data_IF_819278272964
#
_entry.id   IF_819278272964
#
_cell.length_a   1.000
_cell.length_b   1.000
_cell.length_c   1.000
_cell.angle_alpha   90.00
_cell.angle_beta   90.00
_cell.angle_gamma   90.00
#
_symmetry.space_group_name_H-M   'P 1'
#
loop_
_entity.id
_entity.type
_entity.pdbx_description
1 polymer ?
#
# COMPACT_ATOMS: atom_id res chain seq x y z
N UNK A 1 -11.57 3.68 17.84
CA UNK A 1 -12.64 3.48 17.23
C UNK A 1 -12.67 2.54 16.41
N UNK A 2 -13.50 1.36 16.16
CA UNK A 2 -13.65 0.35 15.51
C UNK A 2 -14.74 0.66 14.05
N UNK A 3 -14.49 2.27 14.39
CA UNK A 3 -16.04 2.74 13.16
C UNK A 3 -14.87 2.66 11.63
N UNK A 4 -13.88 3.07 11.41
CA UNK A 4 -13.19 3.30 10.14
C UNK A 4 -12.86 1.77 9.66
N UNK A 5 -12.11 0.63 10.16
CA UNK A 5 -12.45 -0.68 9.86
C UNK A 5 -13.64 -1.15 9.81
N UNK A 6 -15.01 -0.96 10.09
CA UNK A 6 -15.95 -1.51 9.65
C UNK A 6 -16.64 -0.59 8.74
N UNK A 7 -16.25 0.52 8.58
CA UNK A 7 -17.13 1.25 7.30
C UNK A 7 -15.43 0.86 5.90
N UNK A 8 -14.38 0.87 6.15
CA UNK A 8 -13.58 -0.08 5.03
C UNK A 8 -14.17 -1.12 4.90
N UNK A 9 -14.58 -1.66 5.39
CA UNK A 9 -15.35 -3.44 4.89
C UNK A 9 -16.45 -3.51 4.68
N UNK A 10 -17.35 -1.93 4.27
CA UNK A 10 -18.79 -1.88 3.89
C UNK A 10 -19.65 -2.16 4.27
N UNK A 11 -19.48 -1.55 6.19
CA UNK A 11 -20.33 -1.13 7.06
C UNK A 11 -21.01 0.34 6.56
N UNK A 12 -22.48 0.76 6.06
CA UNK A 12 -22.81 2.13 5.87
C UNK A 12 -23.49 2.76 6.79
N UNK A 13 -23.84 1.99 8.04
CA UNK A 13 -24.53 2.67 8.62
C UNK A 13 -24.00 2.29 9.91
N UNK A 14 -24.04 3.04 10.89
CA UNK A 14 -23.76 3.54 12.46
C UNK A 14 -25.13 4.05 13.23
N UNK A 15 -25.30 3.84 14.03
CA UNK A 15 -26.01 4.08 15.29
C UNK A 15 -25.68 4.76 16.61
N UNK A 16 -26.23 5.42 17.28
CA UNK A 16 -25.80 6.36 18.54
C UNK A 16 -25.93 5.12 20.22
N UNK A 17 -26.90 3.95 19.62
CA UNK A 17 -26.79 2.93 21.07
C UNK A 17 -26.18 2.81 21.81
N UNK A 18 -24.82 2.64 21.50
CA UNK A 18 -24.06 2.27 22.28
C UNK A 18 -23.38 3.93 23.14
N UNK A 19 -23.37 4.99 22.51
CA UNK A 19 -23.16 6.07 23.00
C UNK A 19 -24.53 6.07 24.25
N UNK A 20 -25.60 6.16 24.05
CA UNK A 20 -26.06 5.86 24.77
C UNK A 20 -26.08 5.21 26.40
N UNK A 21 -25.63 3.85 25.80
CA UNK A 21 -25.53 2.75 27.04
C UNK A 21 -24.50 2.72 27.84
N UNK A 22 -23.34 3.83 27.00
CA UNK A 22 -22.10 4.02 27.79
C UNK A 22 -21.83 4.97 28.52
N UNK A 23 -22.65 6.41 28.38
CA UNK A 23 -22.88 7.58 28.70
C UNK A 23 -23.61 6.98 29.86
N UNK A 24 -24.95 6.11 30.16
CA UNK A 24 -25.30 6.12 31.28
C UNK A 24 -24.26 5.31 32.19
N UNK A 25 -23.46 4.37 32.03
CA UNK A 25 -22.44 3.89 32.55
C UNK A 25 -21.45 4.31 32.99
N UNK A 26 -21.50 5.76 32.88
CA UNK A 26 -20.18 6.82 33.03
C UNK A 26 -18.91 6.07 32.26
N UNK A 27 -18.79 6.11 30.81
CA UNK A 27 -18.27 6.18 30.33
C UNK A 27 -18.25 7.41 29.18
N UNK A 28 -17.13 7.56 28.98
CA UNK A 28 -16.55 9.15 27.64
C UNK A 28 -16.29 8.50 26.59
N UNK A 29 -16.33 9.07 25.71
CA UNK A 29 -16.15 8.23 24.11
C UNK A 29 -14.74 9.51 24.41
N UNK A 30 -13.27 9.57 23.88
CA UNK A 30 -12.52 10.35 23.81
C UNK A 30 -11.36 9.79 22.60
N UNK A 31 -11.29 10.52 21.31
CA UNK A 31 -10.80 10.08 20.07
C UNK A 31 -11.22 8.61 19.82
N UNK A 32 -12.10 7.97 19.68
CA UNK A 32 -12.45 6.40 19.85
C UNK A 32 -12.35 5.85 20.61
N UNK A 33 -11.97 5.88 21.45
CA UNK A 33 -11.64 5.31 22.97
C UNK A 33 -11.92 5.14 23.83
N UNK A 34 -13.30 4.11 24.47
CA UNK A 34 -13.94 4.15 25.98
C UNK A 34 -13.21 4.60 27.14
N UNK A 35 -13.43 5.62 27.72
CA UNK A 35 -12.81 5.63 29.53
C UNK A 35 -13.69 5.75 30.00
N UNK A 36 -13.34 4.91 31.26
CA UNK A 36 -14.27 5.29 32.43
C UNK A 36 -13.81 6.32 33.08
N UNK A 37 -15.25 7.00 33.39
CA UNK A 37 -15.34 8.24 34.30
C UNK A 37 -15.60 8.13 35.20
N UNK A 38 -15.46 9.25 36.50
CA UNK A 38 -15.72 8.96 38.14
C UNK A 38 -17.09 10.04 38.41
N UNK A 39 -17.40 11.08 36.85
CA UNK A 39 -18.51 11.93 37.11
C UNK A 39 -19.54 11.14 36.09
N UNK A 40 -20.70 11.69 36.47
CA UNK A 40 -22.34 11.43 36.29
C UNK A 40 -22.36 13.42 35.85
N UNK A 41 -21.93 13.51 34.52
CA UNK A 41 -21.99 14.31 33.73
C UNK A 41 -23.24 14.68 33.59
N UNK A 42 -24.62 15.46 33.38
CA UNK A 42 -25.37 15.28 32.30
C UNK A 42 -25.21 15.74 31.30
N UNK A 43 -23.86 15.85 30.98
CA UNK A 43 -23.12 16.29 29.23
C UNK A 43 -22.81 15.26 28.98
N UNK A 44 -22.37 14.31 29.57
CA UNK A 44 -21.76 13.29 28.76
C UNK A 44 -22.42 12.48 27.93
N UNK A 45 -23.39 12.29 27.60
CA UNK A 45 -24.73 11.65 26.45
C UNK A 45 -24.13 12.79 25.17
N UNK A 46 -24.33 13.81 25.43
CA UNK A 46 -24.22 14.76 24.25
C UNK A 46 -22.44 14.90 23.71
N UNK A 47 -21.65 15.36 24.94
CA UNK A 47 -19.82 14.80 24.44
C UNK A 47 -19.93 13.54 23.49
N UNK A 48 -20.37 12.50 24.35
CA UNK A 48 -20.46 11.27 23.34
C UNK A 48 -20.84 11.18 21.61
N UNK A 49 -22.11 11.93 21.76
CA UNK A 49 -22.84 11.96 20.50
C UNK A 49 -21.91 13.02 19.47
N UNK A 50 -21.66 14.23 20.33
CA UNK A 50 -20.50 15.00 19.58
C UNK A 50 -19.15 14.24 18.55
N UNK A 51 -18.45 13.48 19.55
CA UNK A 51 -17.24 12.64 19.30
C UNK A 51 -17.75 11.75 18.63
N UNK A 52 -18.58 10.72 18.47
CA UNK A 52 -19.31 10.06 17.67
C UNK A 52 -19.79 10.62 16.19
N UNK A 53 -20.33 11.77 15.99
CA UNK A 53 -20.42 12.63 14.69
C UNK A 53 -19.07 12.58 14.34
N UNK A 54 -18.19 13.48 15.06
CA UNK A 54 -17.15 14.16 14.35
C UNK A 54 -16.21 12.97 13.70
N UNK A 55 -16.35 11.61 14.32
CA UNK A 55 -15.97 10.25 13.38
C UNK A 55 -16.50 10.09 12.66
N UNK A 56 -17.79 10.80 12.65
CA UNK A 56 -18.76 10.14 10.97
C UNK A 56 -18.41 11.04 10.37
N UNK A 57 -17.93 11.88 10.47
CA UNK A 57 -17.42 13.59 9.34
C UNK A 57 -16.04 12.65 9.13
N UNK A 58 -14.88 12.29 10.04
CA UNK A 58 -13.59 12.02 9.50
C UNK A 58 -13.73 10.28 8.54
N UNK A 59 -14.89 9.98 8.89
CA UNK A 59 -14.39 8.53 7.93
C UNK A 59 -14.87 8.87 6.56
N UNK A 60 -16.30 9.63 6.53
CA UNK A 60 -16.73 9.84 5.34
C UNK A 60 -16.20 11.25 4.01
N UNK A 61 -15.39 12.01 5.32
CA UNK A 61 -14.53 12.77 4.48
C UNK A 61 -13.07 11.84 3.81
N UNK A 62 -12.63 10.66 4.53
CA UNK A 62 -11.65 9.79 4.09
C UNK A 62 -11.83 8.98 3.01
N UNK A 63 -13.35 8.66 3.08
CA UNK A 63 -14.23 7.76 1.68
C UNK A 63 -14.56 8.83 0.38
N UNK A 64 -14.78 10.04 0.83
CA UNK A 64 -14.50 11.50 -0.53
C UNK A 64 -12.94 11.52 -0.59
N UNK A 65 -12.08 11.28 -0.01
CA UNK A 65 -10.67 11.24 -0.35
C UNK A 65 -9.83 10.42 -0.75
N UNK A 66 -10.65 9.12 -0.76
CA UNK A 66 -9.62 7.53 -1.08
C UNK A 66 -9.02 7.53 0.33
N UNK A 67 -9.24 7.82 0.81
CA UNK A 67 -7.98 8.00 2.51
C UNK A 67 -8.43 6.83 3.12
N UNK A 68 -9.44 6.34 3.06
CA UNK A 68 -10.15 5.25 4.21
C UNK A 68 -8.85 4.50 4.86
N UNK A 69 -8.12 3.63 3.81
CA UNK A 69 -7.50 2.88 4.02
C UNK A 69 -6.16 3.61 5.20
N UNK A 70 -5.72 4.82 4.71
CA UNK A 70 -4.60 5.61 5.89
C UNK A 70 -5.32 5.21 7.36
N UNK A 71 -6.80 6.23 7.28
CA UNK A 71 -7.13 6.30 8.39
C UNK A 71 -7.52 4.76 9.35
N UNK A 72 -7.69 3.89 8.39
CA UNK A 72 -7.75 2.71 9.47
C UNK A 72 -6.36 2.20 9.91
N UNK A 73 -5.28 2.01 8.55
CA UNK A 73 -4.01 1.93 9.38
C UNK A 73 -3.43 2.74 10.76
N UNK A 74 -3.84 3.84 10.39
CA UNK A 74 -3.44 5.33 11.62
C UNK A 74 -4.36 4.45 13.09
N UNK A 75 -5.59 4.43 12.68
CA UNK A 75 -6.31 3.82 14.59
C UNK A 75 -5.74 2.16 14.59
N UNK A 76 -5.24 1.41 13.40
CA UNK A 76 -4.72 0.09 14.09
C UNK A 76 -3.30 0.60 14.50
N UNK A 77 -2.71 1.27 14.76
CA UNK A 77 -1.29 1.00 15.44
C UNK A 77 -1.44 1.31 16.46
N UNK A 78 -2.69 1.86 17.16
CA UNK A 78 -3.34 1.93 19.13
C UNK A 78 -4.27 0.44 19.29
N UNK A 79 -4.37 -0.23 18.24
CA UNK A 79 -5.72 -0.95 18.64
C UNK A 79 -5.62 -2.91 17.78
N UNK A 80 -4.88 -3.37 18.51
CA UNK A 80 -4.04 -4.20 18.22
C UNK A 80 -5.55 -5.61 17.74
N UNK A 81 -6.56 -5.04 17.83
CA UNK A 81 -7.90 -5.85 17.51
C UNK A 81 -8.20 -5.17 15.70
N UNK A 82 -8.39 -4.24 15.75
CA UNK A 82 -8.45 -3.70 14.41
C UNK A 82 -7.37 -4.10 13.94
N UNK A 83 -5.85 -3.93 14.08
CA UNK A 83 -4.68 -4.44 13.72
C UNK A 83 -5.25 -6.20 13.15
N UNK A 84 -5.35 -7.03 13.85
CA UNK A 84 -5.76 -8.39 13.76
C UNK A 84 -6.81 -8.47 12.35
N UNK A 85 -8.30 -7.34 12.65
CA UNK A 85 -9.59 -7.67 11.65
C UNK A 85 -8.95 -7.00 10.11
N UNK A 86 -7.70 -5.92 10.28
CA UNK A 86 -7.27 -5.29 8.78
C UNK A 86 -6.18 -6.61 8.10
N UNK A 87 -5.19 -6.91 8.77
CA UNK A 87 -5.04 -8.29 8.72
C UNK A 87 -5.37 -9.66 7.93
N UNK A 88 -6.38 -9.96 8.62
CA UNK A 88 -7.24 -10.86 8.28
C UNK A 88 -8.11 -10.58 7.01
N UNK A 89 -8.34 -9.36 6.79
CA UNK A 89 -9.30 -8.73 6.09
C UNK A 89 -8.37 -8.70 4.49
N UNK A 90 -7.37 -8.43 4.52
CA UNK A 90 -6.78 -8.32 3.12
C UNK A 90 -6.82 -9.30 1.91
N UNK A 91 -6.79 -10.81 2.36
CA UNK A 91 -7.15 -11.82 1.42
C UNK A 91 -8.77 -12.28 0.95
N UNK A 92 -9.38 -11.27 2.06
CA UNK A 92 -10.94 -11.52 1.56
C UNK A 92 -11.42 -10.38 0.44
N UNK A 93 -10.57 -9.16 1.02
CA UNK A 93 -11.12 -7.83 -0.14
C UNK A 93 -10.50 -8.56 -1.33
N UNK A 94 -8.82 -8.98 -1.52
CA UNK A 94 -8.32 -9.86 -2.81
C UNK A 94 -9.74 -10.56 -3.55
N UNK A 95 -10.16 -11.52 -2.60
CA UNK A 95 -11.09 -12.91 -3.29
C UNK A 95 -12.52 -12.30 -4.01
N UNK A 96 -12.57 -11.28 -3.22
CA UNK A 96 -14.16 -10.48 -3.63
C UNK A 96 -14.01 -9.10 -4.85
N UNK A 97 -12.91 -9.01 -5.09
CA UNK A 97 -12.59 -8.07 -5.91
C UNK A 97 -12.63 -6.72 -5.58
N UNK A 98 -12.73 -6.31 -4.46
CA UNK A 98 -13.05 -5.08 -3.63
C UNK A 98 -11.99 -4.06 -3.55
N UNK A 99 -10.86 -4.06 -4.59
CA UNK A 99 -10.06 -3.33 -5.22
C UNK A 99 -10.12 -2.46 -5.82
N UNK A 100 -10.00 -0.96 -5.21
CA UNK A 100 -10.59 0.34 -5.75
C UNK A 100 -9.06 1.01 -6.43
N UNK A 101 -9.33 1.37 -7.80
CA UNK A 101 -8.12 2.32 -8.49
C UNK A 101 -7.95 3.80 -7.57
N UNK A 102 -7.66 3.19 -6.86
CA UNK A 102 -7.40 5.04 -5.62
C UNK A 102 -5.67 5.17 -5.51
N UNK A 103 -5.50 5.98 -5.80
CA UNK A 103 -3.80 6.56 -5.42
C UNK A 103 -3.49 5.79 -4.13
N UNK A 104 -2.71 5.08 -3.68
CA UNK A 104 -2.17 4.34 -2.61
C UNK A 104 -0.87 5.34 -2.32
N UNK A 105 -1.07 5.72 -0.59
CA UNK A 105 -0.05 6.55 0.16
C UNK A 105 0.56 5.38 0.57
N UNK A 106 1.67 5.18 0.41
CA UNK A 106 2.35 4.22 0.62
C UNK A 106 3.35 4.63 2.09
N UNK A 107 3.29 3.27 3.13
CA UNK A 107 3.55 4.06 4.42
C UNK A 107 4.00 2.10 4.81
N UNK A 108 4.57 2.29 5.88
CA UNK A 108 5.39 0.66 6.70
C UNK A 108 4.10 -0.42 6.20
N UNK A 109 3.11 0.15 6.59
CA UNK A 109 1.94 -0.98 6.35
C UNK A 109 1.36 -1.52 4.89
N UNK A 110 1.83 -1.02 4.10
CA UNK A 110 1.67 -0.74 2.36
C UNK A 110 2.07 -2.13 2.05
N UNK A 111 2.93 -2.80 2.40
CA UNK A 111 2.85 -4.41 2.12
C UNK A 111 1.67 -4.99 2.12
N UNK A 112 0.91 -5.02 3.18
CA UNK A 112 0.04 -5.60 3.29
C UNK A 112 -1.59 -5.03 2.80
N UNK A 113 -1.35 -3.91 1.96
CA UNK A 113 -2.27 -3.19 1.11
C UNK A 113 -2.95 -4.24 0.43
N UNK A 114 -4.16 -4.73 0.14
CA UNK A 114 -4.79 -5.38 -0.27
C UNK A 114 -4.47 -5.38 -2.09
N UNK A 115 -4.29 -4.21 -2.60
CA UNK A 115 -3.57 -4.03 -3.91
C UNK A 115 -2.58 -3.84 -4.57
N UNK A 116 -1.91 -3.92 -3.23
CA UNK A 116 0.29 -4.47 -3.55
C UNK A 116 -0.10 -5.70 -2.93
N UNK A 117 -0.59 -6.34 -2.31
CA UNK A 117 -0.53 -7.99 -2.15
C UNK A 117 -0.89 -8.86 -3.75
N UNK A 118 -2.20 -8.12 -4.10
CA UNK A 118 -2.69 -8.54 -5.27
C UNK A 118 -2.20 -8.21 -6.58
N UNK A 119 -1.27 -7.37 -6.86
CA UNK A 119 -0.21 -6.86 -7.75
C UNK A 119 0.68 -7.94 -7.36
N UNK A 120 1.68 -8.44 -6.43
CA UNK A 120 3.05 -9.28 -6.03
C UNK A 120 1.95 -10.60 -6.35
N UNK A 121 0.96 -10.85 -6.12
CA UNK A 121 0.66 -12.10 -6.31
C UNK A 121 0.38 -12.68 -7.66
N UNK A 122 0.06 -11.56 -8.61
CA UNK A 122 -0.37 -11.44 -9.99
C UNK A 122 1.13 -11.35 -10.88
N UNK A 123 2.08 -10.81 -10.09
CA UNK A 123 3.62 -10.85 -10.63
C UNK A 123 4.27 -12.31 -10.18
N UNK A 124 3.86 -13.06 -9.38
CA UNK A 124 4.23 -14.32 -9.33
C UNK A 124 3.80 -15.07 -11.04
N UNK A 125 2.69 -14.87 -11.64
CA UNK A 125 2.69 -16.09 -12.29
C UNK A 125 3.37 -15.04 -14.00
N UNK A 126 4.18 -13.59 -13.68
CA UNK A 126 4.62 -13.34 -14.57
C UNK A 126 5.69 -13.76 -15.23
N UNK A 127 5.46 -14.41 -16.74
CA UNK A 127 6.93 -14.84 -17.41
C UNK A 127 7.42 -13.64 -18.16
N UNK A 128 8.52 -13.11 -17.88
CA UNK A 128 9.53 -12.95 -18.84
C UNK A 128 9.23 -12.61 -20.52
N UNK A 129 9.41 -11.86 -21.46
CA UNK A 129 9.33 -11.88 -22.59
C UNK A 129 10.43 -12.91 -23.02
N UNK A 130 10.47 -13.69 -24.13
CA UNK A 130 11.30 -14.94 -24.09
C UNK A 130 12.36 -14.25 -24.81
N UNK A 131 12.55 -13.03 -25.81
CA UNK A 131 13.48 -12.38 -26.66
C UNK A 131 14.48 -11.69 -26.25
N UNK A 132 14.35 -11.22 -24.77
CA UNK A 132 15.12 -10.52 -24.03
C UNK A 132 16.32 -11.52 -23.47
N UNK A 133 17.16 -10.93 -24.04
CA UNK A 133 18.09 -11.37 -23.49
C UNK A 133 19.24 -10.74 -22.08
N UNK A 134 19.23 -9.96 -21.83
CA UNK A 134 19.63 -8.81 -20.69
C UNK A 134 18.82 -8.44 -20.08
N UNK A 135 18.69 -8.30 -18.43
CA UNK A 135 18.06 -7.62 -17.76
C UNK A 135 18.35 -6.55 -17.51
N UNK A 136 17.85 -4.84 -17.32
CA UNK A 136 18.56 -4.28 -16.52
C UNK A 136 17.75 -3.54 -15.40
N UNK A 137 17.84 -3.60 -14.20
CA UNK A 137 16.95 -3.78 -13.18
C UNK A 137 17.84 -1.84 -12.88
N UNK A 138 16.50 -0.62 -13.03
CA UNK A 138 16.85 0.65 -12.72
C UNK A 138 16.13 0.71 -11.27
N UNK A 139 15.78 2.03 -10.70
CA UNK A 139 15.43 2.61 -9.56
C UNK A 139 14.18 3.17 -10.00
N UNK A 140 13.31 3.33 -9.12
CA UNK A 140 11.86 3.97 -9.50
C UNK A 140 11.90 4.99 -9.48
N UNK A 141 11.07 6.30 -9.60
CA UNK A 141 11.11 7.58 -9.47
C UNK A 141 10.08 7.79 -8.41
N UNK A 142 9.80 9.50 -8.73
CA UNK A 142 8.66 9.59 -7.49
C UNK A 142 7.61 9.83 -8.41
N UNK A 143 7.76 10.36 -9.89
CA UNK A 143 6.93 10.34 -10.93
C UNK A 143 5.95 8.85 -11.23
N UNK A 144 5.15 8.51 -11.49
CA UNK A 144 4.41 7.53 -11.83
C UNK A 144 3.43 7.29 -12.91
N UNK A 145 3.49 6.76 -14.39
CA UNK A 145 4.39 6.04 -14.26
C UNK A 145 5.82 6.43 -14.62
N UNK A 146 6.89 5.63 -14.57
CA UNK A 146 8.22 5.94 -14.06
C UNK A 146 8.84 6.35 -15.85
N UNK A 147 8.14 6.08 -16.71
CA UNK A 147 8.65 6.95 -18.15
C UNK A 147 8.35 8.12 -18.24
N UNK A 148 7.22 8.34 -17.28
CA UNK A 148 7.28 9.93 -17.55
C UNK A 148 7.90 10.61 -16.91
N UNK A 149 8.95 10.26 -15.73
CA UNK A 149 10.09 10.76 -15.41
C UNK A 149 11.12 11.58 -16.00
N UNK A 150 12.21 12.53 -15.21
CA UNK A 150 13.32 12.55 -16.10
C UNK A 150 14.76 11.78 -15.94
N UNK A 151 14.14 11.19 -14.70
CA UNK A 151 15.22 10.22 -14.90
C UNK A 151 15.33 9.00 -16.01
N UNK A 152 13.97 8.39 -15.70
CA UNK A 152 13.77 7.25 -16.46
C UNK A 152 13.66 7.89 -18.43
N UNK A 153 13.14 9.12 -18.28
CA UNK A 153 13.28 9.57 -20.14
C UNK A 153 15.12 9.54 -20.43
N UNK A 154 15.97 10.24 -19.29
CA UNK A 154 17.93 10.14 -19.40
C UNK A 154 17.68 8.23 -19.64
N UNK A 155 17.57 7.74 -18.85
CA UNK A 155 17.74 6.31 -19.03
C UNK A 155 17.44 5.66 -20.28
N UNK A 156 16.39 5.87 -20.72
CA UNK A 156 15.58 5.46 -21.93
C UNK A 156 16.48 6.03 -22.94
N UNK A 157 16.56 7.41 -22.73
CA UNK A 157 17.70 8.14 -24.00
C UNK A 157 19.10 7.56 -24.10
N UNK A 158 19.56 6.86 -23.40
CA UNK A 158 20.80 6.16 -23.00
C UNK A 158 20.68 4.74 -24.01
N UNK A 159 19.83 4.08 -23.21
CA UNK A 159 19.63 2.58 -23.58
C UNK A 159 19.50 2.84 -25.30
N UNK A 160 18.81 3.20 -25.72
CA UNK A 160 18.23 3.77 -27.70
C UNK A 160 19.42 4.09 -27.94
N UNK A 161 20.40 4.48 -27.32
CA UNK A 161 22.07 4.60 -28.17
C UNK A 161 22.78 3.11 -28.48
N UNK A 162 22.07 2.24 -27.99
CA UNK A 162 22.35 0.90 -27.41
C UNK A 162 22.02 0.01 -28.49
N UNK A 163 23.03 -0.83 -30.02
CA UNK A 163 22.88 -1.42 -30.87
C UNK A 163 21.90 -3.01 -30.00
N UNK A 164 20.67 -3.43 -30.00
CA UNK A 164 19.74 -4.12 -30.14
C UNK A 164 19.19 -4.14 -28.59
N UNK A 165 18.69 -2.54 -28.58
CA UNK A 165 18.52 -2.31 -27.21
C UNK A 165 17.23 -3.00 -27.14
N UNK A 166 16.49 -3.49 -27.66
CA UNK A 166 14.78 -4.32 -27.89
C UNK A 166 15.33 -5.44 -27.09
N UNK A 167 16.81 -5.81 -27.05
CA UNK A 167 16.95 -6.98 -26.49
C UNK A 167 17.16 -6.91 -24.71
N UNK A 168 16.57 -5.84 -24.64
CA UNK A 168 16.68 -5.68 -22.76
C UNK A 168 15.00 -5.50 -22.26
N UNK A 169 15.26 -6.23 -20.99
CA UNK A 169 14.18 -6.69 -20.53
C UNK A 169 14.44 -5.86 -19.45
N UNK A 170 13.79 -4.85 -19.20
CA UNK A 170 14.18 -3.44 -18.09
C UNK A 170 12.88 -3.59 -17.25
N UNK A 171 13.12 -3.83 -15.62
CA UNK A 171 12.50 -3.69 -14.56
C UNK A 171 13.03 -3.07 -13.77
N UNK A 172 11.72 -2.43 -13.02
CA UNK A 172 12.25 -1.19 -12.03
C UNK A 172 12.09 -1.66 -10.35
N UNK A 173 13.14 -1.35 -9.59
CA UNK A 173 12.88 -1.43 -8.34
C UNK A 173 11.99 -0.53 -7.04
N UNK A 174 11.32 -0.91 -6.68
CA UNK A 174 10.53 0.28 -6.11
C UNK A 174 9.67 -0.40 -4.69
N UNK A 175 9.52 0.25 -3.65
CA UNK A 175 8.60 -0.05 -2.65
C UNK A 175 7.53 0.43 -3.28
N UNK A 176 5.87 -0.21 -2.59
CA UNK A 176 6.21 -1.26 -1.92
C UNK A 176 6.25 -2.28 -3.03
N UNK A 177 5.86 -2.43 -3.87
CA UNK A 177 5.42 -3.02 -5.25
C UNK A 177 6.96 -4.23 -4.82
N UNK A 178 7.77 -3.73 -5.20
CA UNK A 178 9.05 -4.82 -5.21
C UNK A 178 9.44 -4.57 -6.90
N UNK A 179 9.79 -5.62 -7.82
CA UNK A 179 9.78 -5.66 -9.13
C UNK A 179 8.82 -5.49 -9.87
N UNK A 180 8.97 -4.26 -10.96
CA UNK A 180 8.18 -4.11 -11.57
C UNK A 180 7.96 -3.45 -12.58
N UNK A 181 8.09 -5.11 -13.95
CA UNK A 181 8.66 -4.90 -15.39
C UNK A 181 7.89 -3.32 -15.91
N UNK A 182 8.72 -3.29 -16.88
CA UNK A 182 8.24 -2.13 -17.61
C UNK A 182 6.82 -1.94 -18.41
N UNK A 183 6.43 -3.27 -18.80
CA UNK A 183 5.59 -3.52 -19.97
C UNK A 183 4.24 -3.54 -18.36
N UNK A 184 4.09 -3.42 -17.07
CA UNK A 184 3.92 -3.61 -16.05
C UNK A 184 3.34 -2.11 -15.27
N UNK A 185 4.48 -1.30 -15.75
CA UNK A 185 4.13 0.16 -15.39
C UNK A 185 3.38 0.97 -15.19
N UNK A 186 2.22 0.26 -16.07
CA UNK A 186 0.87 1.70 -16.48
C UNK A 186 -0.20 0.59 -15.54
N UNK A 187 -0.11 -0.51 -15.10
CA UNK A 187 -0.98 -1.50 -14.57
C UNK A 187 -1.31 -0.78 -12.90
N UNK A 188 -2.45 -0.85 -12.72
CA UNK A 188 -2.65 -0.82 -10.99
C UNK A 188 -2.30 -1.78 -10.29
N UNK A 189 -1.43 -1.20 -8.86
CA UNK A 189 -1.19 -0.05 -8.88
C UNK A 189 -0.14 0.46 -9.09
N UNK A 190 0.97 -0.03 -10.01
CA UNK A 190 2.16 0.23 -10.04
C UNK A 190 2.11 1.85 -10.98
N UNK A 191 1.06 2.28 -11.61
CA UNK A 191 1.03 3.93 -12.14
C UNK A 191 0.35 4.56 -10.99
N UNK A 192 0.07 4.17 -10.12
CA UNK A 192 -0.99 4.87 -8.63
C UNK A 192 -0.81 4.52 -7.46
N UNK A 193 0.80 4.87 -7.21
CA UNK A 193 1.08 5.05 -5.76
C UNK A 193 1.88 6.21 -6.04
N UNK A 194 2.21 6.76 -4.18
CA UNK A 194 2.86 7.61 -3.98
C UNK A 194 3.78 7.30 -2.41
N UNK A 195 4.91 7.44 -2.49
CA UNK A 195 6.10 6.87 -1.79
C UNK A 195 6.71 7.73 -1.52
N UNK A 196 7.72 8.25 0.09
CA UNK A 196 8.76 8.90 0.27
C UNK A 196 10.05 7.65 -0.19
N UNK A 197 10.56 8.37 -0.89
CA UNK A 197 11.99 7.80 -1.32
C UNK A 197 12.87 8.02 -0.34
N UNK A 198 12.87 7.54 0.60
CA UNK A 198 13.98 7.43 1.86
C UNK A 198 15.54 7.26 1.36
N UNK A 199 15.46 5.89 0.25
CA UNK A 199 16.79 4.96 -0.01
C UNK A 199 17.28 3.88 0.71
N UNK A 200 16.13 4.34 2.13
CA UNK A 200 16.22 2.78 3.58
C UNK A 200 14.97 1.51 3.09
N UNK A 201 15.83 0.29 3.21
CA UNK A 201 14.77 -0.94 2.73
C UNK A 201 14.42 -1.36 3.98
N UNK A 202 13.47 -1.59 4.71
CA UNK A 202 13.13 -2.71 5.67
C UNK A 202 13.20 -4.03 5.43
N UNK A 203 13.67 -4.98 6.59
CA UNK A 203 13.94 -6.24 5.90
C UNK A 203 12.75 -7.17 5.51
N UNK A 204 11.48 -6.89 5.42
CA UNK A 204 10.84 -7.11 4.48
C UNK A 204 10.45 -6.86 3.49
N UNK A 205 10.83 -5.77 3.11
CA UNK A 205 10.73 -5.16 1.62
C UNK A 205 12.00 -5.83 0.61
N UNK A 206 13.40 -6.42 1.50
CA UNK A 206 14.45 -6.82 1.11
C UNK A 206 14.16 -8.39 0.63
N UNK A 207 13.49 -9.26 1.50
CA UNK A 207 13.17 -10.79 1.76
C UNK A 207 12.51 -10.44 0.19
N UNK A 208 11.27 -9.70 0.03
CA UNK A 208 10.34 -9.73 -0.31
C UNK A 208 11.13 -9.47 -2.29
N UNK A 209 12.41 -8.33 -1.91
CA UNK A 209 12.60 -8.25 -3.75
C UNK A 209 13.57 -9.13 -4.06
N UNK A 210 14.01 -9.94 -2.93
CA UNK A 210 14.84 -11.22 -3.40
C UNK A 210 14.16 -12.26 -3.70
N UNK A 211 12.78 -12.66 -3.33
CA UNK A 211 11.96 -13.87 -3.55
C UNK A 211 11.54 -13.50 -5.39
N UNK A 212 11.45 -12.07 -5.15
CA UNK A 212 10.58 -12.08 -6.79
C UNK A 212 11.85 -11.92 -8.17
N UNK A 213 12.87 -11.90 -7.37
CA UNK A 213 13.99 -11.57 -8.49
C UNK A 213 14.40 -13.02 -8.50
N UNK A 214 14.41 -13.90 -7.23
CA UNK A 214 14.69 -15.69 -7.77
C UNK A 214 13.61 -15.78 -8.79
N UNK A 215 12.50 -15.13 -8.51
CA UNK A 215 10.95 -16.06 -9.63
C UNK A 215 11.28 -15.53 -10.88
N UNK A 216 12.33 -14.71 -11.22
CA UNK A 216 12.56 -14.16 -12.35
C UNK A 216 13.54 -14.85 -13.04
N UNK A 217 14.25 -15.83 -12.67
CA UNK A 217 15.39 -16.98 -12.73
C UNK A 217 15.83 -16.34 -13.66
N UNK A 218 16.83 -15.99 -13.38
CA UNK A 218 17.75 -15.22 -14.02
C UNK A 218 18.78 -15.74 -15.03
N UNK A 219 19.19 -16.65 -13.84
CA UNK A 219 20.13 -17.64 -14.40
C UNK A 219 19.66 -18.15 -15.74
N UNK A 220 17.91 -18.79 -16.26
CA UNK A 220 17.44 -19.48 -16.71
C UNK A 220 17.16 -18.78 -18.20
N UNK A 221 16.66 -17.28 -17.84
CA UNK A 221 16.18 -16.34 -18.75
C UNK A 221 16.76 -15.10 -19.20
N UNK A 222 18.18 -14.65 -18.56
CA UNK A 222 19.10 -13.92 -18.95
C UNK A 222 21.01 -14.35 -19.56
N UNK A 223 21.19 -13.79 -20.43
CA UNK A 223 22.57 -14.22 -20.16
C UNK A 223 23.19 -13.05 -19.45
N UNK A 224 22.94 -11.94 -18.97
CA UNK A 224 23.40 -11.01 -18.35
C UNK A 224 22.32 -10.26 -17.35
N UNK A 225 22.65 -9.84 -16.33
CA UNK A 225 22.06 -8.72 -15.63
C UNK A 225 22.79 -7.81 -15.60
N UNK A 226 22.21 -6.22 -15.50
CA UNK A 226 22.87 -4.65 -15.24
C UNK A 226 22.35 -4.37 -14.30
N UNK A 227 22.77 -4.31 -13.17
CA UNK A 227 21.41 -3.49 -11.86
C UNK A 227 22.31 -2.24 -11.76
N UNK A 228 21.38 -1.03 -12.00
CA UNK A 228 21.38 0.41 -12.18
C UNK A 228 20.28 1.03 -11.22
N UNK A 229 20.62 0.48 -9.73
CA UNK A 229 19.80 0.88 -8.66
C UNK A 229 19.82 1.62 -7.50
N UNK A 230 21.13 2.36 -7.57
CA UNK A 230 21.54 2.78 -6.33
C UNK A 230 22.22 2.06 -5.55
N UNK A 231 21.72 2.52 -3.95
CA UNK A 231 21.42 1.90 -2.94
C UNK A 231 20.98 0.57 -3.03
N UNK A 232 19.89 0.65 -3.42
CA UNK A 232 19.28 -1.16 -3.57
C UNK A 232 20.14 -2.08 -4.58
N UNK A 233 21.14 -1.75 -4.80
CA UNK A 233 22.08 -2.36 -5.69
C UNK A 233 22.61 -3.85 -4.99
N UNK A 234 22.76 -3.32 -3.82
CA UNK A 234 23.57 -4.01 -2.84
C UNK A 234 22.32 -5.04 -2.32
N UNK A 235 21.20 -4.68 -2.76
CA UNK A 235 20.18 -6.21 -2.07
C UNK A 235 19.64 -7.19 -3.37
N UNK A 236 20.38 -6.97 -4.37
CA UNK A 236 20.08 -7.34 -5.45
C UNK A 236 21.30 -8.64 -5.94
N UNK A 237 22.36 -7.53 -5.72
CA UNK A 237 23.73 -8.64 -5.90
C UNK A 237 24.46 -9.43 -4.48
#
# INVERSE_FOLDING_TARGET
>A
SDMPILAYLGVDVFDDLNVELRSATSWALDDGSWTKVDTKTKDLQSQNREELERWLLKIRTSIMNGTLRELVEVTSLHNPRVSQILHHSTSLLIEKGALRNVMIRANNLSLENPSVVDFQQRLSDYVPPAKNMVLLVLPCSARKPYFKSSSHKRFYNTIKEVDNYLALHIVSVTSPLGLVPRELEFCYPAAHYDIAVTGDWSASEVQMLREQFSRLEPEKHYLKAIVHAGSSSKIIT
#
